data_IF_078676080791
#
_entry.id   IF_078676080791
#
_cell.length_a   1.000
_cell.length_b   1.000
_cell.length_c   1.000
_cell.angle_alpha   90.00
_cell.angle_beta   90.00
_cell.angle_gamma   90.00
#
_symmetry.space_group_name_H-M   'P 1'
#
loop_
_entity.id
_entity.type
_entity.pdbx_description
1 polymer ?
#
# COMPACT_ATOMS: atom_id res chain seq x y z
N UNK A 1 6.85 8.44 23.68
CA UNK A 1 6.15 9.50 23.32
C UNK A 1 5.67 8.71 21.77
N UNK A 2 4.23 8.21 21.24
CA UNK A 2 4.07 7.82 20.04
C UNK A 2 4.77 8.62 19.02
N UNK A 3 5.53 7.82 17.90
CA UNK A 3 6.47 8.94 16.87
C UNK A 3 5.30 9.28 16.12
N UNK A 4 5.66 10.86 15.92
CA UNK A 4 4.52 11.61 14.88
C UNK A 4 4.70 11.50 13.48
N UNK A 5 6.18 11.05 13.13
CA UNK A 5 6.26 10.01 11.68
C UNK A 5 6.17 8.92 11.62
N UNK A 6 5.34 7.90 12.78
CA UNK A 6 4.56 6.52 12.23
C UNK A 6 3.41 6.91 10.84
N UNK A 7 3.29 8.46 10.89
CA UNK A 7 1.81 8.91 10.05
C UNK A 7 2.22 9.30 8.54
N UNK A 8 3.79 8.77 8.25
CA UNK A 8 4.05 9.18 6.48
C UNK A 8 4.00 7.90 6.06
N UNK A 9 2.95 7.40 4.96
CA UNK A 9 3.34 6.26 4.53
C UNK A 9 3.78 6.37 2.86
N UNK A 10 4.53 5.14 2.36
CA UNK A 10 4.93 5.24 1.17
C UNK A 10 4.29 4.17 0.58
N UNK A 11 3.91 4.05 -0.72
CA UNK A 11 3.28 3.33 -1.75
C UNK A 11 4.37 3.13 -3.02
N UNK A 12 4.57 1.59 -2.91
CA UNK A 12 5.40 0.89 -4.15
C UNK A 12 4.80 0.45 -4.95
N UNK A 13 4.56 0.43 -6.01
CA UNK A 13 4.11 -0.24 -7.12
C UNK A 13 4.71 -1.08 -8.10
N UNK A 14 5.76 -1.88 -7.74
CA UNK A 14 5.94 -2.95 -8.39
C UNK A 14 5.32 -4.20 -9.33
N UNK A 15 5.82 -4.51 -10.47
CA UNK A 15 5.52 -5.75 -10.86
C UNK A 15 6.03 -7.09 -10.64
N UNK A 16 5.46 -7.77 -9.57
CA UNK A 16 5.60 -9.07 -9.27
C UNK A 16 4.85 -10.23 -9.77
N UNK A 17 5.93 -11.73 -9.74
CA UNK A 17 5.79 -12.49 -10.45
C UNK A 17 4.81 -13.52 -8.57
N UNK A 18 3.35 -13.95 -8.99
CA UNK A 18 3.22 -14.44 -8.08
C UNK A 18 2.12 -15.69 -8.40
N UNK A 19 2.72 -17.05 -8.02
CA UNK A 19 2.11 -18.22 -8.07
C UNK A 19 2.23 -18.39 -10.09
N UNK A 20 3.28 -18.14 -10.96
CA UNK A 20 3.18 -17.59 -11.82
C UNK A 20 3.21 -16.94 -13.02
N UNK A 21 1.87 -16.46 -12.05
CA UNK A 21 1.41 -15.28 -13.10
C UNK A 21 1.98 -13.71 -12.58
N UNK A 22 1.88 -12.67 -13.85
CA UNK A 22 2.22 -11.43 -13.05
C UNK A 22 1.19 -11.01 -12.73
N UNK A 23 1.73 -9.72 -11.82
CA UNK A 23 0.84 -8.71 -11.19
C UNK A 23 1.12 -7.74 -11.03
N UNK A 24 0.23 -6.80 -10.73
CA UNK A 24 0.70 -4.81 -10.11
C UNK A 24 0.41 -5.34 -8.24
N UNK A 25 1.63 -5.34 -7.56
CA UNK A 25 1.60 -4.64 -6.69
C UNK A 25 1.34 -3.63 -5.57
N UNK A 26 0.32 -3.17 -5.23
CA UNK A 26 0.17 -1.84 -4.34
C UNK A 26 1.02 -2.36 -2.81
N UNK A 27 2.10 -1.88 -2.31
CA UNK A 27 2.07 -2.09 -1.07
C UNK A 27 2.14 -0.25 -0.24
N UNK A 28 1.78 0.11 0.85
CA UNK A 28 1.67 0.46 1.29
C UNK A 28 2.68 0.23 2.59
N UNK A 29 4.00 0.93 3.00
CA UNK A 29 5.25 0.75 4.13
C UNK A 29 5.15 1.85 5.08
N UNK A 30 5.54 1.69 6.45
CA UNK A 30 5.76 2.73 7.21
C UNK A 30 7.19 3.45 7.01
N UNK A 31 7.15 4.30 7.86
CA UNK A 31 9.05 5.05 7.37
C UNK A 31 9.85 4.20 8.28
N UNK A 32 9.71 2.76 8.68
CA UNK A 32 10.48 1.82 9.28
C UNK A 32 10.48 1.09 8.20
N UNK A 33 9.78 0.81 7.05
CA UNK A 33 9.53 -0.04 6.71
C UNK A 33 8.86 -1.33 6.37
N UNK A 34 8.20 -1.08 7.36
CA UNK A 34 7.12 -2.11 7.91
C UNK A 34 5.73 -2.20 6.91
N UNK A 35 5.45 -3.33 6.55
CA UNK A 35 4.20 -3.30 6.11
C UNK A 35 3.05 -2.98 6.51
N UNK A 36 2.32 -2.14 6.13
CA UNK A 36 0.82 -1.91 6.27
C UNK A 36 -0.48 -2.56 5.54
N UNK A 37 -0.17 -2.59 4.25
CA UNK A 37 -1.29 -3.35 3.68
C UNK A 37 -1.00 -3.48 1.90
N UNK A 38 -1.41 -4.71 1.53
CA UNK A 38 -0.95 -4.30 0.24
C UNK A 38 -2.01 -5.25 -0.65
N UNK A 39 -2.67 -4.53 -2.08
CA UNK A 39 -3.44 -4.82 -2.93
C UNK A 39 -2.65 -5.48 -3.91
N UNK A 40 -3.21 -6.97 -4.83
CA UNK A 40 -2.16 -7.18 -6.04
C UNK A 40 -3.74 -7.47 -7.22
N UNK A 41 -3.45 -6.53 -8.05
CA UNK A 41 -4.07 -6.50 -8.74
C UNK A 41 -3.24 -7.19 -10.02
N UNK A 42 -4.28 -7.77 -11.35
CA UNK A 42 -3.60 -8.34 -12.73
C UNK A 42 -3.20 -6.95 -13.40
N UNK A 43 -3.90 -6.31 -13.28
CA UNK A 43 -4.14 -4.48 -13.93
C UNK A 43 -3.43 -4.05 -13.88
N UNK A 44 -2.56 -2.89 -14.55
CA UNK A 44 -2.38 -1.25 -13.63
C UNK A 44 -3.51 -0.58 -14.28
N UNK A 45 -4.49 -0.78 -12.89
CA UNK A 45 -5.55 0.33 -13.12
C UNK A 45 -5.80 0.92 -11.46
N UNK A 46 -6.04 2.41 -11.74
CA UNK A 46 -6.45 3.65 -11.16
C UNK A 46 -7.44 2.95 -10.57
N UNK A 47 -8.28 2.82 -10.82
CA UNK A 47 -9.64 1.98 -9.44
C UNK A 47 -9.13 1.30 -8.42
N UNK A 48 -7.93 0.35 -8.82
CA UNK A 48 -7.42 -0.93 -7.59
C UNK A 48 -6.27 0.47 -7.07
N UNK A 49 -5.66 1.00 -7.49
CA UNK A 49 -5.08 1.83 -6.52
C UNK A 49 -6.08 2.77 -5.66
N UNK A 50 -7.11 3.03 -6.36
CA UNK A 50 -8.65 4.11 -5.26
C UNK A 50 -8.64 2.76 -3.99
N UNK A 51 -9.35 1.68 -4.70
CA UNK A 51 -9.43 0.52 -3.78
C UNK A 51 -8.63 0.24 -2.64
N UNK A 52 -7.27 0.29 -3.09
CA UNK A 52 -6.14 -0.01 -2.11
C UNK A 52 -5.95 1.05 -1.02
N UNK A 53 -6.39 2.69 -1.70
CA UNK A 53 -6.25 3.87 -0.39
C UNK A 53 -7.47 3.58 0.33
N UNK A 54 -8.73 3.05 -0.37
CA UNK A 54 -9.86 3.11 0.41
C UNK A 54 -9.48 2.24 1.53
N UNK A 55 -9.29 1.44 1.29
CA UNK A 55 -9.41 -0.20 2.21
C UNK A 55 -7.70 0.14 3.01
N UNK A 56 -6.47 0.43 2.71
CA UNK A 56 -5.70 0.83 3.57
C UNK A 56 -5.85 1.45 4.77
N UNK A 57 -6.83 2.95 4.25
CA UNK A 57 -6.94 3.78 5.33
C UNK A 57 -8.32 3.59 6.35
N UNK A 58 -8.86 2.62 5.47
CA UNK A 58 -10.56 2.17 6.83
C UNK A 58 -9.76 0.63 7.29
N UNK A 59 -8.80 0.09 7.27
CA UNK A 59 -8.69 -0.72 8.33
C UNK A 59 -7.17 -0.36 8.83
N UNK A 60 -6.55 1.13 8.95
CA UNK A 60 -5.72 1.15 9.42
C UNK A 60 -5.71 2.89 9.91
N UNK A 61 -5.08 3.22 10.95
CA UNK A 61 -5.40 4.85 10.99
C UNK A 61 -4.67 5.90 9.91
N UNK A 62 -5.50 6.65 9.69
CA UNK A 62 -5.34 6.98 8.07
C UNK A 62 -3.76 7.56 8.28
N UNK A 63 -3.33 7.95 7.54
CA UNK A 63 -1.66 8.68 7.82
C UNK A 63 -1.93 9.98 7.31
N UNK A 64 -1.09 11.25 8.08
CA UNK A 64 -1.30 12.39 8.23
C UNK A 64 -0.47 12.71 6.79
N UNK A 65 0.09 11.76 6.00
CA UNK A 65 0.93 12.39 5.13
C UNK A 65 1.08 10.84 4.13
N UNK A 66 0.97 11.38 2.94
CA UNK A 66 0.95 9.57 1.66
C UNK A 66 2.30 10.52 0.43
#
# INVERSE_FOLDING_TARGET
MPDPQARSWRVDEPYIRVKGQWSYLYRAVDKQGRTIDFLLSEKRDTAAAKRFFIKAIQNNEAPAKI
#
